data_IF_480680168087
#
_entry.id   IF_480680168087
#
_cell.length_a   1.000
_cell.length_b   1.000
_cell.length_c   1.000
_cell.angle_alpha   90.00
_cell.angle_beta   90.00
_cell.angle_gamma   90.00
#
_symmetry.space_group_name_H-M   'P 1'
#
loop_
_entity.id
_entity.type
_entity.pdbx_description
1 polymer ?
#
# COMPACT_ATOMS: atom_id res chain seq x y z
N UNK A 1 5.31 -23.21 20.32
CA UNK A 1 5.79 -22.14 20.10
C UNK A 1 4.50 -20.80 20.48
N UNK A 2 4.95 -19.58 20.39
CA UNK A 2 4.42 -18.77 19.86
C UNK A 2 4.99 -18.04 18.81
N UNK A 3 4.63 -18.47 17.74
CA UNK A 3 4.31 -17.87 16.04
C UNK A 3 4.25 -16.25 16.01
N UNK A 4 5.34 -15.78 16.29
CA UNK A 4 5.46 -14.16 16.32
C UNK A 4 4.65 -13.13 15.06
N UNK A 5 3.60 -13.36 15.08
CA UNK A 5 2.94 -12.50 14.06
C UNK A 5 4.11 -11.16 13.84
N UNK A 6 3.89 -11.32 12.47
CA UNK A 6 5.01 -10.19 11.46
C UNK A 6 4.45 -8.51 12.20
N UNK A 7 5.18 -7.95 12.38
CA UNK A 7 4.92 -6.33 13.23
C UNK A 7 5.76 -5.11 12.21
N UNK A 8 4.67 -3.70 11.93
CA UNK A 8 5.13 -2.68 11.74
C UNK A 8 5.94 -2.10 12.84
N UNK A 9 7.61 -1.99 13.11
CA UNK A 9 8.18 -1.26 13.68
C UNK A 9 8.49 -0.01 13.01
N UNK A 10 8.24 1.18 14.20
CA UNK A 10 9.21 2.92 14.19
C UNK A 10 10.61 2.48 14.28
N UNK A 11 11.70 3.07 13.21
CA UNK A 11 13.05 2.56 13.31
C UNK A 11 12.64 3.95 13.40
N UNK A 12 14.31 4.88 13.91
CA UNK A 12 14.80 5.43 13.80
C UNK A 12 16.11 5.89 13.57
N UNK A 13 16.84 6.80 12.17
CA UNK A 13 18.01 7.03 11.68
C UNK A 13 18.52 7.65 12.49
N UNK A 14 19.38 7.52 13.25
CA UNK A 14 20.59 8.58 13.27
C UNK A 14 21.50 8.49 12.38
N UNK A 15 21.26 10.08 12.39
CA UNK A 15 22.24 11.03 11.57
C UNK A 15 22.55 11.93 10.07
N UNK A 16 22.07 12.54 9.58
CA UNK A 16 23.24 13.85 8.94
C UNK A 16 22.32 14.80 8.85
N UNK A 17 22.95 16.34 10.13
CA UNK A 17 22.66 17.64 10.14
C UNK A 17 20.99 18.16 10.05
N UNK A 18 19.86 17.28 9.64
CA UNK A 18 18.53 17.91 10.00
C UNK A 18 17.65 17.62 10.61
N UNK A 19 17.98 16.83 11.67
CA UNK A 19 17.07 16.41 12.53
C UNK A 19 16.72 14.84 12.69
N UNK A 20 15.82 14.39 13.52
CA UNK A 20 15.50 12.86 13.57
C UNK A 20 14.52 12.47 12.53
N UNK A 21 15.06 11.10 11.62
CA UNK A 21 13.91 11.32 10.51
C UNK A 21 13.83 9.73 11.08
N UNK A 22 12.36 9.81 10.81
CA UNK A 22 11.06 8.59 11.55
C UNK A 22 10.67 7.66 10.70
N UNK A 23 11.04 6.64 10.33
CA UNK A 23 10.76 5.52 9.26
C UNK A 23 9.91 4.52 9.49
N UNK A 24 9.30 3.19 8.98
CA UNK A 24 8.28 2.37 9.66
C UNK A 24 9.20 1.27 8.69
N UNK A 25 9.41 0.05 9.70
CA UNK A 25 9.99 -0.74 8.83
C UNK A 25 8.80 -2.19 9.00
N UNK A 26 8.72 -3.50 8.28
CA UNK A 26 8.03 -4.79 8.52
C UNK A 26 8.80 -5.62 8.96
N UNK A 27 8.74 -5.90 10.26
CA UNK A 27 9.58 -7.30 10.62
C UNK A 27 9.20 -8.41 10.58
N UNK A 28 9.59 -9.63 9.85
CA UNK A 28 8.88 -11.11 10.06
C UNK A 28 9.34 -11.65 10.98
N UNK A 29 8.46 -12.79 11.21
CA UNK A 29 8.70 -13.47 11.99
C UNK A 29 10.41 -14.30 12.98
N UNK A 30 10.98 -14.38 12.02
CA UNK A 30 12.53 -14.21 12.11
C UNK A 30 13.41 -13.01 12.70
N UNK A 31 12.22 -12.13 13.15
CA UNK A 31 12.78 -10.85 13.46
C UNK A 31 14.13 -10.27 12.21
N UNK A 32 13.93 -10.42 11.20
CA UNK A 32 14.58 -9.70 10.10
C UNK A 32 13.81 -8.50 9.55
N UNK A 33 13.94 -7.54 9.08
CA UNK A 33 13.16 -6.83 8.02
C UNK A 33 13.62 -7.58 6.72
N UNK A 34 11.79 -7.42 6.16
CA UNK A 34 11.44 -7.90 4.72
C UNK A 34 12.27 -7.04 3.61
N UNK A 35 13.57 -7.81 3.23
CA UNK A 35 14.21 -6.59 2.31
C UNK A 35 13.38 -6.08 0.90
N UNK A 36 12.40 -6.46 0.37
CA UNK A 36 11.37 -5.89 -0.20
C UNK A 36 10.71 -5.64 0.04
N UNK A 37 9.84 -5.15 0.94
CA UNK A 37 9.35 -3.97 2.03
C UNK A 37 10.52 -2.92 2.18
N UNK A 38 11.33 -3.25 2.46
CA UNK A 38 12.11 -2.00 2.97
C UNK A 38 12.65 -1.41 2.01
N UNK A 39 13.29 -1.80 0.73
CA UNK A 39 13.46 -1.57 -0.68
C UNK A 39 12.27 -0.09 -1.31
N UNK A 40 11.17 -0.57 -1.19
CA UNK A 40 10.06 -0.12 -1.46
C UNK A 40 9.71 1.10 -0.01
N UNK A 41 10.08 0.75 1.16
CA UNK A 41 9.89 1.81 1.89
C UNK A 41 10.96 3.48 1.75
N UNK A 42 12.24 2.93 1.39
CA UNK A 42 13.20 3.29 1.15
C UNK A 42 13.21 4.63 -0.33
N UNK A 43 12.38 3.66 -0.87
CA UNK A 43 11.65 4.53 -2.51
C UNK A 43 10.42 5.72 -2.21
N UNK A 44 9.55 5.27 -1.22
CA UNK A 44 9.16 6.16 -1.06
C UNK A 44 9.17 7.14 -0.04
N UNK A 45 10.35 7.02 0.46
CA UNK A 45 11.20 8.40 1.63
C UNK A 45 11.55 8.74 0.04
N UNK A 46 12.38 8.68 -0.31
CA UNK A 46 13.36 9.33 -1.79
C UNK A 46 12.52 10.23 -2.37
N UNK A 47 11.08 9.71 -2.87
CA UNK A 47 10.22 10.77 -3.57
C UNK A 47 9.48 11.77 -2.76
N UNK A 48 9.69 11.78 -1.60
CA UNK A 48 8.90 12.67 -0.35
C UNK A 48 7.88 12.25 0.13
N UNK A 49 7.39 10.82 -0.24
CA UNK A 49 6.04 10.86 0.30
C UNK A 49 5.69 11.19 2.13
N UNK A 50 4.55 11.60 2.32
CA UNK A 50 4.43 11.73 3.87
C UNK A 50 4.96 11.00 4.47
N UNK A 51 5.41 11.11 5.91
CA UNK A 51 5.68 10.08 7.04
C UNK A 51 4.34 9.05 7.25
N UNK A 52 3.13 9.77 7.11
CA UNK A 52 1.62 9.15 7.12
C UNK A 52 1.57 7.97 6.06
N UNK A 53 1.80 7.95 4.77
CA UNK A 53 1.74 6.85 4.04
C UNK A 53 2.49 6.37 3.85
N UNK A 54 4.00 6.57 4.18
CA UNK A 54 4.71 6.07 4.66
C UNK A 54 4.22 4.53 5.66
N UNK A 55 3.95 5.04 6.72
CA UNK A 55 2.99 4.05 7.77
C UNK A 55 1.94 3.34 7.70
N UNK A 56 1.04 4.30 6.70
CA UNK A 56 -0.39 3.08 6.49
C UNK A 56 0.45 2.43 5.43
N UNK A 57 1.32 2.44 4.31
CA UNK A 57 1.84 1.64 2.90
C UNK A 57 2.57 0.12 4.08
N UNK A 58 3.20 0.55 5.04
CA UNK A 58 3.71 -0.86 5.72
C UNK A 58 2.53 -1.29 6.56
N UNK A 59 2.08 -0.96 7.18
CA UNK A 59 0.83 -1.81 7.61
C UNK A 59 -0.21 -2.41 6.36
N UNK A 60 -0.32 -1.32 5.30
CA UNK A 60 -0.98 -2.80 4.33
C UNK A 60 0.00 -3.45 3.45
N UNK A 61 1.01 -3.66 3.52
CA UNK A 61 1.97 -4.38 3.11
C UNK A 61 2.10 -5.65 4.01
N UNK A 62 2.20 -5.16 5.32
CA UNK A 62 2.48 -6.29 6.17
C UNK A 62 1.22 -7.41 6.56
N UNK A 63 -0.27 -7.06 5.95
CA UNK A 63 -1.55 -7.38 5.55
C UNK A 63 -0.94 -8.04 4.65
N UNK A 64 -0.52 -7.79 3.24
CA UNK A 64 -0.20 -8.39 2.34
C UNK A 64 0.66 -9.70 2.64
N UNK A 65 1.57 -9.70 2.76
CA UNK A 65 2.74 -10.57 3.29
C UNK A 65 2.09 -12.05 4.33
N UNK A 66 1.24 -11.15 5.13
CA UNK A 66 0.53 -12.39 6.46
C UNK A 66 -0.22 -13.22 5.70
N UNK A 67 -0.82 -12.47 4.60
CA UNK A 67 -1.85 -13.60 3.18
C UNK A 67 -0.96 -14.24 2.54
N UNK A 68 0.13 -13.92 1.93
CA UNK A 68 1.16 -14.82 1.01
C UNK A 68 1.51 -15.76 1.84
N UNK A 69 1.98 -15.45 3.25
CA UNK A 69 2.04 -16.66 4.37
C UNK A 69 1.47 -17.09 4.93
N UNK A 70 -0.26 -17.33 5.30
CA UNK A 70 -1.40 -18.25 5.10
C UNK A 70 -1.36 -18.52 4.09
N UNK A 71 -1.28 -18.52 2.82
CA UNK A 71 -1.84 -19.14 1.75
C UNK A 71 -0.31 -19.78 0.87
N UNK A 72 0.78 -19.53 1.58
CA UNK A 72 2.13 -20.44 0.72
C UNK A 72 2.07 -20.30 -0.30
N UNK A 73 2.09 -18.61 -0.43
CA UNK A 73 2.55 -17.86 -1.72
C UNK A 73 3.47 -17.46 -1.97
N UNK A 74 4.24 -17.34 -3.01
CA UNK A 74 5.25 -16.26 -3.63
C UNK A 74 5.20 -15.00 -4.07
N UNK A 75 5.59 -14.04 -3.05
CA UNK A 75 5.08 -12.28 -3.75
C UNK A 75 5.72 -12.28 -5.80
N UNK A 76 6.78 -13.07 -5.79
CA UNK A 76 7.27 -12.81 -6.68
C UNK A 76 6.58 -13.59 -8.38
N UNK A 77 5.96 -14.47 -8.13
CA UNK A 77 4.56 -15.09 -8.80
C UNK A 77 3.40 -15.10 -8.83
N UNK A 78 3.22 -13.87 -7.44
CA UNK A 78 1.62 -13.20 -7.02
C UNK A 78 1.02 -12.71 -8.90
N UNK A 79 -0.50 -13.04 -9.26
CA UNK A 79 -1.00 -12.34 -9.97
C UNK A 79 -2.24 -11.78 -9.18
N UNK A 80 -2.78 -11.71 -11.09
CA UNK A 80 -4.51 -11.09 -10.72
C UNK A 80 -5.40 -12.36 -9.69
N UNK A 81 -4.92 -13.63 -9.69
CA UNK A 81 -5.79 -14.49 -8.93
C UNK A 81 -5.58 -14.43 -7.62
N UNK A 82 -4.17 -14.27 -7.45
CA UNK A 82 -3.82 -14.09 -5.82
C UNK A 82 -4.26 -12.76 -5.27
N UNK A 83 -4.38 -11.56 -5.76
CA UNK A 83 -4.91 -10.54 -5.59
C UNK A 83 -6.45 -10.99 -5.36
N UNK A 84 -7.33 -11.10 -5.84
CA UNK A 84 -9.12 -11.75 -6.05
C UNK A 84 -8.76 -12.59 -4.56
N UNK A 85 -7.91 -13.26 -4.34
CA UNK A 85 -7.88 -14.12 -2.94
C UNK A 85 -7.66 -13.51 -2.36
N UNK A 86 -6.50 -12.43 -2.14
CA UNK A 86 -6.00 -11.51 -1.14
C UNK A 86 -6.97 -11.06 -0.71
N UNK A 87 -8.69 -10.59 -1.73
CA UNK A 87 -9.54 -9.82 -1.06
C UNK A 87 -10.54 -10.29 -0.17
N UNK A 88 -10.29 -11.69 -0.93
CA UNK A 88 -11.22 -12.78 -0.27
C UNK A 88 -10.83 -12.79 1.28
N UNK A 89 -9.86 -13.01 1.24
CA UNK A 89 -8.96 -12.96 2.69
C UNK A 89 -9.27 -11.92 3.50
N UNK A 90 -9.30 -10.72 3.36
CA UNK A 90 -9.28 -8.77 3.59
C UNK A 90 -10.42 -9.34 4.34
N UNK A 91 -11.87 -9.59 3.15
CA UNK A 91 -12.97 -9.63 4.19
C UNK A 91 -13.46 -10.54 4.89
N UNK A 92 -12.63 -11.55 4.90
CA UNK A 92 -12.35 -12.80 6.23
C UNK A 92 -11.25 -13.61 6.76
N UNK A 93 -10.58 -12.71 7.32
CA UNK A 93 -9.66 -12.89 8.07
C UNK A 93 -9.21 -14.07 9.16
N UNK A 94 -10.23 -14.79 9.39
CA UNK A 94 -10.19 -15.72 9.93
C UNK A 94 -9.82 -17.08 9.64
N UNK A 95 -8.27 -17.71 9.82
CA UNK A 95 -7.90 -18.80 9.70
C UNK A 95 -8.45 -19.85 10.80
N UNK A 96 -9.54 -20.96 10.26
CA UNK A 96 -9.83 -22.26 11.06
C UNK A 96 -11.51 -22.49 11.56
N UNK A 97 -12.07 -21.27 11.47
CA UNK A 97 -13.69 -21.37 11.80
C UNK A 97 -14.69 -21.32 10.49
N UNK A 98 -15.57 -22.10 10.12
CA UNK A 98 -16.40 -22.17 9.41
C UNK A 98 -17.45 -20.96 9.53
N UNK A 99 -17.53 -19.77 8.34
CA UNK A 99 -18.41 -18.67 8.91
C UNK A 99 -20.17 -19.78 8.98
N UNK A 100 -20.19 -19.73 10.48
CA UNK A 100 -21.80 -20.36 10.20
C UNK A 100 -22.50 -19.09 10.50
N UNK A 101 -22.61 -17.86 10.86
CA UNK A 101 -22.98 -16.82 10.25
C UNK A 101 -22.48 -15.99 9.52
N UNK A 102 -23.74 -15.27 9.01
CA UNK A 102 -23.38 -13.69 7.45
C UNK A 102 -23.01 -12.86 8.57
N UNK A 103 -20.86 -13.00 8.97
CA UNK A 103 -20.62 -12.55 9.66
C UNK A 103 -20.76 -10.67 8.93
N UNK A 104 -20.34 -9.83 9.10
CA UNK A 104 -20.81 -8.20 8.23
C UNK A 104 -19.20 -8.00 7.94
N UNK A 105 -18.88 -7.56 6.97
CA UNK A 105 -17.37 -7.77 6.73
C UNK A 105 -16.54 -6.64 7.32
N UNK A 106 -15.43 -7.31 7.60
CA UNK A 106 -14.15 -6.77 9.13
C UNK A 106 -14.06 -5.74 8.57
N UNK A 107 -13.70 -5.13 7.39
CA UNK A 107 -12.93 -4.09 6.77
C UNK A 107 -14.14 -3.62 5.99
N UNK A 108 -13.89 -2.24 6.39
CA UNK A 108 -14.63 -1.16 4.86
C UNK A 108 -14.00 -1.55 3.63
N UNK A 109 -15.43 -1.00 2.13
CA UNK A 109 -14.41 -1.22 1.03
C UNK A 109 -13.03 -0.12 1.02
N UNK A 110 -13.32 0.94 1.37
CA UNK A 110 -12.21 2.18 1.31
C UNK A 110 -11.05 1.53 2.02
N UNK A 111 -10.83 0.77 3.00
CA UNK A 111 -9.76 0.07 3.70
C UNK A 111 -9.50 -1.06 2.48
N UNK A 112 -10.21 -1.49 2.15
CA UNK A 112 -9.72 -2.49 1.08
C UNK A 112 -9.22 -2.44 -0.25
N UNK A 113 -9.08 -0.75 -0.55
CA UNK A 113 -8.97 -0.04 -1.78
C UNK A 113 -7.47 0.40 -1.80
N UNK A 114 -7.69 0.86 0.26
CA UNK A 114 -6.78 1.64 0.05
C UNK A 114 -5.22 0.52 0.57
N UNK A 115 -5.54 -0.80 0.66
CA UNK A 115 -4.59 -1.70 0.88
C UNK A 115 -3.84 -2.28 -0.88
N UNK A 116 -5.44 -2.76 -1.28
CA UNK A 116 -4.59 -2.95 -2.83
C UNK A 116 -4.16 -1.91 -3.52
N UNK A 117 -4.37 -0.39 -3.27
CA UNK A 117 -3.60 0.85 -3.93
C UNK A 117 -2.12 0.39 -3.11
N UNK A 118 -2.28 0.32 -2.24
CA UNK A 118 -0.09 0.51 -1.95
C UNK A 118 0.11 -0.89 -2.67
N UNK A 119 -0.80 -1.85 -2.44
CA UNK A 119 0.08 -3.20 -3.20
C UNK A 119 0.42 -3.28 -4.60
N UNK A 120 -0.32 -2.68 -5.03
CA UNK A 120 -0.41 -2.26 -6.89
C UNK A 120 0.63 -1.38 -7.06
N UNK A 121 1.03 -0.17 -6.33
CA UNK A 121 2.36 0.70 -5.87
C UNK A 121 3.43 -0.05 -5.93
N UNK A 122 3.56 -1.47 -4.84
CA UNK A 122 4.56 -1.85 -4.53
C UNK A 122 4.80 -2.63 -5.88
N UNK A 123 4.27 -3.05 -6.42
CA UNK A 123 4.15 -4.34 -7.92
C UNK A 123 4.66 -3.38 -8.81
N UNK A 124 4.14 -1.93 -9.05
CA UNK A 124 4.88 -1.13 -10.05
C UNK A 124 6.05 -0.63 -9.79
N UNK A 125 6.26 -0.19 -8.33
CA UNK A 125 7.98 -0.54 -8.01
C UNK A 125 8.91 -1.09 -8.23
N UNK A 126 8.40 -2.45 -8.16
CA UNK A 126 9.63 -3.94 -8.47
C UNK A 126 9.50 -4.19 -9.79
N UNK A 127 8.39 -3.81 -10.58
CA UNK A 127 8.95 -4.20 -11.76
C UNK A 127 9.31 -2.84 -12.67
N UNK A 128 9.33 -1.72 -12.26
CA UNK A 128 10.34 -0.48 -12.64
C UNK A 128 11.46 -0.96 -12.29
N UNK A 129 12.22 -1.32 -11.11
CA UNK A 129 13.66 -1.60 -10.86
C UNK A 129 14.10 -3.02 -11.38
N UNK A 130 13.15 -3.71 -12.02
CA UNK A 130 13.26 -5.24 -12.87
C UNK A 130 13.75 -5.94 -11.74
N UNK A 131 12.67 -6.21 -10.61
CA UNK A 131 13.11 -7.18 -9.48
C UNK A 131 11.72 -8.16 -9.79
N UNK A 132 10.96 -8.26 -10.81
CA UNK A 132 9.62 -9.00 -11.30
C UNK A 132 9.34 -8.09 -12.53
N UNK A 133 8.69 -9.12 -13.06
CA UNK A 133 8.07 -8.82 -14.54
C UNK A 133 6.57 -7.70 -14.46
N UNK A 134 5.86 -6.73 -15.37
CA UNK A 134 4.95 -5.78 -14.78
C UNK A 134 3.86 -7.22 -14.80
N UNK A 135 2.75 -7.59 -13.62
CA UNK A 135 1.49 -8.26 -13.46
C UNK A 135 0.83 -7.21 -14.63
N UNK A 136 0.12 -7.92 -15.58
CA UNK A 136 -0.61 -7.47 -16.57
C UNK A 136 -1.98 -7.05 -16.07
N UNK A 137 -2.60 -6.03 -15.95
CA UNK A 137 -4.13 -5.85 -16.04
C UNK A 137 -4.41 -5.00 -14.22
N UNK A 138 -2.94 -5.37 -13.20
CA UNK A 138 -2.87 -4.79 -11.60
C UNK A 138 -3.15 -3.32 -12.09
N UNK A 139 -2.50 -2.36 -12.60
CA UNK A 139 -2.91 -1.40 -12.02
C UNK A 139 -4.30 -0.41 -12.57
N UNK A 140 -5.04 -1.25 -13.59
CA UNK A 140 -5.89 -1.40 -13.97
C UNK A 140 -7.10 -1.75 -13.08
N UNK A 141 -6.76 -2.24 -12.60
CA UNK A 141 -8.17 -3.14 -11.48
C UNK A 141 -7.95 -2.65 -10.14
N UNK A 142 -6.58 -2.37 -9.80
CA UNK A 142 -6.09 -2.04 -8.58
C UNK A 142 -5.22 -0.63 -8.23
N UNK A 143 -4.89 -0.26 -8.93
CA UNK A 143 -3.76 0.56 -9.14
C UNK A 143 -4.47 2.01 -8.43
N UNK A 144 -4.12 2.68 -7.42
CA UNK A 144 -4.21 4.04 -7.08
C UNK A 144 -5.05 4.81 -7.69
N UNK A 145 -6.37 5.19 -7.97
CA UNK A 145 -6.81 6.54 -8.84
C UNK A 145 -6.24 7.42 -8.33
N UNK A 146 -5.24 8.16 -9.21
CA UNK A 146 -4.28 9.38 -9.05
C UNK A 146 -5.28 10.02 -7.89
N UNK A 147 -4.67 10.84 -6.68
CA UNK A 147 -5.22 11.35 -6.61
C UNK A 147 -4.63 12.68 -6.90
N UNK A 148 -6.25 13.60 -7.88
CA UNK A 148 -5.97 14.68 -8.37
C UNK A 148 -6.10 15.60 -7.30
N UNK A 149 -4.94 15.93 -6.85
CA UNK A 149 -3.94 17.09 -5.58
C UNK A 149 -5.02 18.22 -5.93
N UNK A 150 -5.48 19.07 -4.98
CA UNK A 150 -6.12 20.30 -5.27
C UNK A 150 -5.30 21.33 -6.30
N UNK A 151 -4.68 21.06 -7.23
CA UNK A 151 -4.17 21.84 -8.10
C UNK A 151 -4.92 21.64 -9.22
N UNK A 152 -5.74 21.01 -9.49
CA UNK A 152 -6.67 21.16 -10.79
C UNK A 152 -7.19 22.52 -10.20
N UNK A 153 -6.95 23.56 -10.88
CA UNK A 153 -7.16 24.98 -10.44
C UNK A 153 -8.30 24.86 -12.29
N UNK A 154 -9.32 24.26 -11.56
CA UNK A 154 -10.17 25.13 -13.29
C UNK A 154 -9.56 26.80 -13.07
N UNK A 155 -8.95 27.04 -14.32
CA UNK A 155 -9.04 28.81 -14.73
C UNK A 155 -10.38 29.02 -14.86
N UNK A 156 -11.09 29.65 -13.55
CA UNK A 156 -12.22 31.00 -14.13
C UNK A 156 -11.86 31.45 -15.29
N UNK A 157 -13.04 31.38 -15.96
CA UNK A 157 -13.13 32.04 -17.68
C UNK A 157 -13.07 33.52 -16.50
N UNK A 158 -12.51 34.63 -17.37
CA UNK A 158 -12.59 35.67 -16.76
C UNK A 158 -13.56 36.50 -17.56
N UNK A 159 -14.30 37.04 -16.39
CA UNK A 159 -15.44 37.76 -16.92
C UNK A 159 -15.42 38.67 -17.35
N UNK A 160 -15.58 38.62 -18.61
CA UNK A 160 -15.29 40.02 -19.27
C UNK A 160 -16.58 41.08 -18.94
N UNK A 161 -16.11 42.44 -18.43
CA UNK A 161 -16.67 43.65 -18.18
C UNK A 161 -17.16 44.02 -19.58
N UNK A 162 -18.27 43.97 -20.32
CA UNK A 162 -18.79 45.02 -21.04
C UNK A 162 -18.69 46.74 -20.17
N UNK A 163 -17.80 47.48 -20.63
CA UNK A 163 -17.85 48.56 -20.37
C UNK A 163 -18.90 49.06 -21.20
N UNK A 164 -20.03 49.28 -20.73
CA UNK A 164 -20.80 50.33 -21.34
C UNK A 164 -20.14 52.12 -21.98
N UNK A 165 -20.18 52.03 -23.27
CA UNK A 165 -19.83 53.48 -23.90
C UNK A 165 -20.97 54.20 -24.48
N UNK A 166 -22.13 54.70 -24.30
CA UNK A 166 -22.51 56.10 -25.05
C UNK A 166 -23.98 55.76 -25.35
#
# INVERSE_FOLDING_TARGET
MKVCAMKVQKVRYPRRKDGDHISWTVVGEDFLPVPEIEDYMAFLKNIEASPNTIHAYAHHLKLFWEFLRDTHQDWRTAGLETLAQFVAWLRNPQPGTLPMQSTEAQRTQATINAVLSAVSAFYDFHARVGHIEEIPGMKEHYGARRYKGFLHHPRKPGRLRYASLS
#
